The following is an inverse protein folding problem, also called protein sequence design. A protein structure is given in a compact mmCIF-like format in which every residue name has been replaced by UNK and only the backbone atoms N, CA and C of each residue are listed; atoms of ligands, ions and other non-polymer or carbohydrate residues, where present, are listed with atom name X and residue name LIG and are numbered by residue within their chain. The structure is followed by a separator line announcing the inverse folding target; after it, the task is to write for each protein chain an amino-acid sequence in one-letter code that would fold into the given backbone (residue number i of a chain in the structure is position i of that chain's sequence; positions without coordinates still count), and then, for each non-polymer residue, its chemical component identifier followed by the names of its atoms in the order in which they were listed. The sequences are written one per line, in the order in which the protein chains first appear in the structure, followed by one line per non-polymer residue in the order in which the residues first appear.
data_IF_355765776433
#
_entry.id   IF_355765776433
#
_cell.length_a   1.000
_cell.length_b   1.000
_cell.length_c   1.000
_cell.angle_alpha   90.00
_cell.angle_beta   90.00
_cell.angle_gamma   90.00
#
_symmetry.space_group_name_H-M   'P 1'
#
loop_
_entity.id
_entity.type
_entity.pdbx_description
1 polymer ?
#
# COMPACT_ATOMS: atom_id res chain seq x y z
N UNK A 1 -30.54 -7.68 0.68
CA UNK A 1 -28.86 -8.09 0.74
C UNK A 1 -28.56 -8.23 2.14
N UNK A 2 -27.78 -9.50 1.84
CA UNK A 2 -27.97 -9.55 3.68
C UNK A 2 -26.60 -8.85 4.48
N UNK A 3 -27.02 -8.76 5.42
CA UNK A 3 -25.85 -7.39 6.50
C UNK A 3 -24.56 -7.63 6.14
N UNK A 4 -23.99 -9.39 6.05
CA UNK A 4 -22.78 -9.56 5.85
C UNK A 4 -22.10 -9.41 4.74
N UNK A 5 -23.02 -9.04 3.48
CA UNK A 5 -22.33 -8.50 2.38
C UNK A 5 -22.40 -7.00 2.26
N UNK A 6 -23.36 -6.23 3.31
CA UNK A 6 -22.88 -5.11 3.23
C UNK A 6 -22.00 -4.70 3.66
N UNK A 7 -21.43 -5.54 5.32
CA UNK A 7 -20.21 -5.10 5.79
C UNK A 7 -18.98 -5.32 5.29
N UNK A 8 -18.77 -6.55 4.42
CA UNK A 8 -17.69 -6.87 3.67
C UNK A 8 -17.62 -5.99 2.62
N UNK A 9 -18.65 -5.15 1.75
CA UNK A 9 -18.28 -3.69 0.99
C UNK A 9 -17.81 -2.58 2.01
N UNK A 10 -18.55 -2.50 2.81
CA UNK A 10 -17.74 -1.09 3.55
C UNK A 10 -16.15 -1.65 4.01
N UNK A 11 -16.04 -2.70 4.38
CA UNK A 11 -14.77 -2.65 4.85
C UNK A 11 -13.76 -2.84 3.80
N UNK A 12 -14.24 -3.31 2.43
CA UNK A 12 -13.39 -3.39 1.23
C UNK A 12 -12.81 -2.17 1.06
N UNK A 13 -13.83 -1.13 0.89
CA UNK A 13 -13.83 0.41 0.05
C UNK A 13 -13.15 1.13 1.25
N UNK A 14 -13.06 0.59 2.37
CA UNK A 14 -12.15 1.65 3.54
C UNK A 14 -11.13 1.15 3.28
N UNK A 15 -10.12 -0.53 3.39
CA UNK A 15 -9.31 -0.95 2.62
C UNK A 15 -8.58 -0.61 1.61
N UNK A 16 -9.74 -0.23 0.40
CA UNK A 16 -9.03 0.44 -0.66
C UNK A 16 -8.65 1.91 -0.64
N UNK A 17 -9.56 2.65 0.22
CA UNK A 17 -9.62 4.18 0.92
C UNK A 17 -7.54 4.22 1.36
N UNK A 18 -7.52 3.15 2.15
CA UNK A 18 -6.08 3.43 2.94
C UNK A 18 -4.90 2.79 1.30
N UNK A 19 -5.64 2.13 0.51
CA UNK A 19 -4.97 1.51 -0.88
C UNK A 19 -3.81 3.09 -1.05
N UNK A 20 -4.87 3.70 -1.41
CA UNK A 20 -5.02 5.01 -2.23
C UNK A 20 -4.17 6.21 -1.31
N UNK A 21 -4.25 6.08 -0.30
CA UNK A 21 -3.90 7.23 0.93
C UNK A 21 -2.37 6.60 0.75
N UNK A 22 -2.04 5.49 1.03
CA UNK A 22 -0.59 4.99 0.89
C UNK A 22 0.31 5.32 -0.33
N UNK A 23 -0.52 5.08 -1.45
CA UNK A 23 0.40 5.84 -2.54
C UNK A 23 0.47 7.37 -2.65
N UNK A 24 -0.97 7.65 -2.38
CA UNK A 24 -0.73 9.41 -2.27
C UNK A 24 0.13 9.91 -1.22
N UNK A 25 0.81 9.48 0.01
CA UNK A 25 1.56 9.47 0.69
C UNK A 25 3.02 9.22 0.06
N UNK A 26 3.54 8.18 -0.50
CA UNK A 26 4.89 8.28 -1.10
C UNK A 26 5.01 8.68 -2.46
N UNK A 27 4.21 9.17 -2.73
CA UNK A 27 4.50 10.07 -3.88
C UNK A 27 4.23 11.68 -3.23
N UNK A 28 3.78 11.51 -2.34
CA UNK A 28 3.87 13.36 -1.68
C UNK A 28 5.47 13.53 -0.78
N UNK A 29 5.72 11.92 -0.21
CA UNK A 29 7.69 11.67 0.08
C UNK A 29 8.15 12.08 -1.28
N UNK A 30 7.93 11.41 -2.50
CA UNK A 30 9.01 11.76 -3.35
C UNK A 30 9.02 13.04 -4.05
N UNK A 31 8.33 13.90 -4.09
CA UNK A 31 7.91 15.13 -4.40
C UNK A 31 8.50 16.18 -3.16
N UNK A 32 8.05 15.76 -2.06
CA UNK A 32 8.61 16.71 -0.90
C UNK A 32 10.07 16.88 -0.43
N UNK A 33 10.96 15.09 -0.48
CA UNK A 33 12.14 15.05 -0.39
C UNK A 33 12.83 15.19 -0.87
N UNK A 34 12.29 15.46 -2.32
CA UNK A 34 12.87 16.05 -3.69
C UNK A 34 14.30 16.82 -3.59
N UNK A 35 13.79 17.91 -2.89
CA UNK A 35 14.98 18.49 -2.11
C UNK A 35 15.81 18.71 -1.23
N UNK A 36 15.75 17.42 -0.70
CA UNK A 36 16.41 17.41 0.57
C UNK A 36 17.33 15.84 0.31
N UNK A 37 17.21 15.29 -0.54
CA UNK A 37 17.50 13.75 -0.74
C UNK A 37 18.75 14.33 -2.04
N UNK A 38 18.65 15.65 -2.78
CA UNK A 38 19.76 15.92 -3.62
C UNK A 38 21.52 15.98 -3.36
N UNK A 39 21.94 15.22 -4.40
CA UNK A 39 23.49 14.44 -4.13
C UNK A 39 24.33 13.88 -3.73
N UNK A 40 23.68 14.21 -2.06
CA UNK A 40 24.50 13.86 -0.99
C UNK A 40 24.06 12.32 -0.90
N UNK A 41 22.88 11.60 -1.31
CA UNK A 41 22.78 10.37 -0.36
C UNK A 41 22.74 9.21 -1.69
N UNK A 42 23.51 9.58 -2.34
CA UNK A 42 23.38 8.49 -3.57
C UNK A 42 21.92 8.25 -4.12
N UNK A 43 22.16 6.81 -5.41
CA UNK A 43 20.92 6.58 -5.54
C UNK A 43 19.61 5.82 -5.09
N UNK A 44 20.21 4.99 -3.73
CA UNK A 44 19.50 4.36 -2.48
C UNK A 44 18.06 4.65 -2.33
N UNK A 45 17.99 6.23 -1.90
CA UNK A 45 16.85 6.91 -1.29
C UNK A 45 15.68 7.12 -2.32
N UNK A 46 16.43 6.89 -3.64
CA UNK A 46 15.29 7.45 -4.71
C UNK A 46 14.79 5.78 -5.28
N UNK A 47 15.67 4.93 -5.16
CA UNK A 47 15.13 3.33 -5.37
C UNK A 47 13.91 3.12 -4.53
N UNK A 48 14.40 3.63 -3.10
CA UNK A 48 13.12 3.38 -2.24
C UNK A 48 12.04 3.94 -2.12
N UNK A 49 12.13 4.89 -2.39
CA UNK A 49 10.37 6.16 -2.46
C UNK A 49 9.67 5.30 -4.04
N UNK A 50 10.65 4.78 -4.55
CA UNK A 50 9.98 4.27 -5.94
C UNK A 50 9.45 2.76 -5.79
N UNK A 51 10.21 1.61 -4.88
CA UNK A 51 9.46 0.83 -3.89
C UNK A 51 8.18 1.55 -2.98
N UNK A 52 8.65 2.45 -2.33
CA UNK A 52 7.13 2.96 -1.76
C UNK A 52 6.01 3.25 -2.52
N UNK A 53 6.35 3.77 -3.54
CA UNK A 53 4.67 3.91 -4.63
C UNK A 53 4.46 2.48 -5.09
N UNK A 54 5.22 1.70 -5.55
CA UNK A 54 4.86 0.61 -5.80
C UNK A 54 4.34 -0.71 -5.19
N UNK A 55 5.02 -0.88 -4.09
CA UNK A 55 3.98 -1.57 -2.74
C UNK A 55 3.07 -1.92 -2.53
N UNK A 56 2.04 -0.43 -2.82
CA UNK A 56 0.95 -0.85 -2.35
C UNK A 56 0.09 -1.16 -3.52
N UNK A 57 0.55 -0.73 -4.94
CA UNK A 57 -0.17 -1.17 -6.13
C UNK A 57 -0.06 -2.58 -6.39
N UNK A 58 1.41 -3.19 -6.16
CA UNK A 58 1.36 -4.40 -6.10
C UNK A 58 0.91 -5.77 -5.15
N UNK A 59 0.92 -4.99 -3.72
CA UNK A 59 0.11 -6.13 -3.24
C UNK A 59 -1.91 -5.67 -3.28
N UNK A 60 -1.85 -4.60 -3.83
CA UNK A 60 -3.75 -4.97 -4.04
C UNK A 60 -3.97 -5.64 -5.15
N UNK A 61 -3.27 -5.33 -6.26
CA UNK A 61 -3.15 -5.99 -7.10
C UNK A 61 -2.95 -8.03 -7.26
N UNK A 62 -1.97 -8.34 -6.29
CA UNK A 62 -1.63 -9.59 -5.96
C UNK A 62 -2.90 -10.20 -5.19
N UNK A 63 -3.60 -8.74 -4.31
CA UNK A 63 -4.76 -9.72 -3.43
C UNK A 63 -5.63 -9.92 -4.18
N UNK A 64 -6.37 -8.85 -5.01
CA UNK A 64 -6.96 -9.52 -6.05
C UNK A 64 -7.23 -10.16 -6.98
N UNK A 65 -6.01 -10.31 -7.70
CA UNK A 65 -5.98 -11.78 -7.83
C UNK A 65 -5.69 -13.19 -7.26
N UNK A 66 -5.40 -13.08 -6.27
CA UNK A 66 -5.52 -14.82 -5.27
C UNK A 66 -6.87 -14.65 -4.77
N UNK A 67 -7.60 -13.58 -4.63
CA UNK A 67 -9.11 -13.54 -4.10
C UNK A 67 -10.31 -13.48 -5.24
N UNK A 68 -9.79 -14.15 -6.70
CA UNK A 68 -10.62 -14.60 -7.41
C UNK A 68 -11.23 -16.07 -6.57
N UNK A 69 -12.29 -16.20 -7.29
CA UNK A 69 -13.56 -17.06 -6.85
C UNK A 69 -13.57 -17.58 -5.26
N UNK A 70 -13.16 -16.83 -4.76
CA UNK A 70 -13.34 -16.65 -3.21
C UNK A 70 -14.66 -15.22 -2.55
N UNK A 71 -15.25 -16.31 -1.37
CA UNK A 71 -16.26 -15.58 -0.42
C UNK A 71 -15.55 -14.20 -0.19
N UNK A 72 -16.71 -12.87 -0.37
CA UNK A 72 -16.28 -11.26 -0.23
C UNK A 72 -15.65 -11.55 1.18
N UNK A 73 -15.83 -12.05 2.32
CA UNK A 73 -14.83 -11.88 3.96
C UNK A 73 -13.05 -12.27 3.36
N UNK A 74 -13.49 -13.55 2.47
CA UNK A 74 -11.85 -13.88 2.16
C UNK A 74 -11.34 -12.89 1.61
N UNK A 75 -12.41 -12.39 0.67
CA UNK A 75 -11.11 -11.03 -0.20
C UNK A 75 -10.78 -10.01 0.24
N UNK A 76 -11.79 -9.51 1.76
CA UNK A 76 -11.11 -9.07 2.36
C UNK A 76 -10.26 -8.89 3.34
N UNK A 77 -10.07 -10.02 3.80
CA UNK A 77 -9.28 -10.23 4.62
C UNK A 77 -7.81 -10.59 3.75
N UNK A 78 -7.56 -10.71 2.47
CA UNK A 78 -6.49 -10.92 1.84
C UNK A 78 -6.37 -9.40 1.42
N UNK A 79 -7.00 -8.20 0.84
CA UNK A 79 -6.51 -7.22 0.70
C UNK A 79 -6.25 -6.73 2.14
N UNK A 80 -6.69 -6.81 3.36
CA UNK A 80 -6.20 -6.05 4.57
C UNK A 80 -4.38 -7.06 4.60
N UNK A 81 -4.69 -8.01 4.39
CA UNK A 81 -2.80 -8.36 4.38
C UNK A 81 -2.37 -7.83 3.86
N UNK A 82 -2.27 -7.63 2.60
CA UNK A 82 -1.64 -7.04 1.33
C UNK A 82 -1.13 -5.62 2.15
N UNK A 83 -2.57 -4.95 2.24
CA UNK A 83 -2.13 -3.75 3.17
C UNK A 83 -1.14 -3.22 4.33
N UNK A 84 -1.24 -4.78 5.06
CA UNK A 84 -0.68 -4.61 6.29
C UNK A 84 0.90 -5.01 5.92
N UNK A 85 1.41 -6.17 4.66
CA UNK A 85 2.32 -5.74 3.97
C UNK A 85 3.01 -4.94 3.66
N UNK A 86 2.56 -3.58 2.70
CA UNK A 86 2.78 -2.55 2.70
C UNK A 86 3.13 -1.86 3.79
N UNK A 87 2.42 -1.35 4.72
CA UNK A 87 2.76 -0.77 5.84
C UNK A 87 4.36 -1.71 6.49
N UNK A 88 4.46 -2.67 6.90
CA UNK A 88 5.79 -3.40 7.34
C UNK A 88 6.69 -2.64 6.06
N UNK A 89 6.54 -2.67 4.77
CA UNK A 89 7.61 -2.28 3.44
C UNK A 89 7.84 -0.81 3.74
N UNK A 90 7.06 -0.03 4.29
CA UNK A 90 7.09 1.71 4.81
C UNK A 90 7.66 2.06 5.58
N UNK A 91 7.40 0.90 6.67
CA UNK A 91 7.81 1.18 8.11
C UNK A 91 9.42 0.47 7.59
N UNK A 92 9.84 -0.21 7.16
CA UNK A 92 11.67 -0.66 7.24
C UNK A 92 12.02 0.25 5.81
N UNK A 93 11.11 1.06 4.80
CA UNK A 93 11.64 2.13 4.37
C UNK A 93 12.22 3.32 5.00
N UNK A 94 11.20 3.46 6.14
CA UNK A 94 11.78 4.88 6.71
C UNK A 94 12.62 4.61 7.75
N UNK A 95 12.78 3.25 8.36
CA UNK A 95 13.60 2.88 9.06
C UNK A 95 15.48 2.83 8.35
N UNK A 96 15.33 3.05 7.03
CA UNK A 96 16.69 2.75 6.15
C UNK A 96 16.62 4.44 5.90
N UNK A 97 15.97 5.15 6.34
CA UNK A 97 16.18 6.26 5.55
C UNK A 97 16.51 7.12 6.68
N UNK A 98 16.42 6.87 8.53
CA UNK A 98 16.24 7.84 9.25
C UNK A 98 17.86 7.56 9.83
#
# INVERSE_FOLDING_TARGET
MNAKVISAWVAGVLILALYAYAVVAAVGNLIGMSTFLGEALGPLPWALLGVAIFAPIGAIITSLIVARGRTAWVRVLLLATGLCVTAAVQLEIMHLMS
#
